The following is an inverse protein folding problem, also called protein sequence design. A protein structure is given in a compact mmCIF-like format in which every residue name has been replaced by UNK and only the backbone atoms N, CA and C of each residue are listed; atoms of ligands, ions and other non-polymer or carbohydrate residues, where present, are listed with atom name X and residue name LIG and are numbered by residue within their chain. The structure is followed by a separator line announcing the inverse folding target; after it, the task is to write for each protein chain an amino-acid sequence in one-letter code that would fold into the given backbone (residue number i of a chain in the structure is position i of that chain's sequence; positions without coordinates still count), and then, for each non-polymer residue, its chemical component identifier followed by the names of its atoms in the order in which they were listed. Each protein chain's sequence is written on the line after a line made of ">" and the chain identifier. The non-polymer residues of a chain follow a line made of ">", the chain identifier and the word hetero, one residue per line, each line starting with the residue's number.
data_IF_830622500560
#
_entry.id   IF_830622500560
#
_cell.length_a   1.000
_cell.length_b   1.000
_cell.length_c   1.000
_cell.angle_alpha   90.00
_cell.angle_beta   90.00
_cell.angle_gamma   90.00
#
_symmetry.space_group_name_H-M   'P 1'
#
loop_
_entity.id
_entity.type
_entity.pdbx_description
1 polymer ?
#
# COMPACT_ATOMS: atom_id res chain seq x y z
N UNK A 1 11.09 -79.94 19.74
CA UNK A 1 9.74 -80.25 20.89
C UNK A 1 8.39 -79.00 21.16
N UNK A 2 7.62 -79.48 20.09
CA UNK A 2 6.77 -79.60 20.24
C UNK A 2 5.71 -78.90 20.85
N UNK A 3 4.13 -78.48 20.23
CA UNK A 3 3.35 -79.04 19.11
C UNK A 3 1.98 -77.76 19.42
N UNK A 4 1.77 -77.78 18.34
CA UNK A 4 0.04 -78.28 18.43
C UNK A 4 -0.77 -77.18 19.22
N UNK A 5 -1.50 -76.73 18.63
CA UNK A 5 -3.27 -76.75 17.86
C UNK A 5 -3.88 -75.65 17.33
N UNK A 6 -4.33 -75.51 16.36
CA UNK A 6 -5.46 -74.58 15.64
C UNK A 6 -7.06 -75.92 16.28
N UNK A 7 -8.10 -75.60 15.65
CA UNK A 7 -9.06 -74.09 15.43
C UNK A 7 -10.28 -74.47 16.59
N UNK A 8 -11.17 -73.02 15.98
CA UNK A 8 -12.20 -73.69 15.71
C UNK A 8 -13.26 -72.08 15.63
N UNK A 9 -13.60 -72.38 14.51
CA UNK A 9 -14.74 -71.81 13.49
C UNK A 9 -15.80 -71.67 14.35
N UNK A 10 -16.89 -70.72 14.31
CA UNK A 10 -18.60 -70.93 14.82
C UNK A 10 -19.14 -69.40 13.79
N UNK A 11 -19.71 -70.15 13.05
CA UNK A 11 -21.03 -69.65 11.95
C UNK A 11 -22.37 -69.25 13.15
N UNK A 12 -22.94 -68.67 12.68
CA UNK A 12 -24.19 -67.62 13.03
C UNK A 12 -25.09 -66.69 12.87
N UNK A 13 -25.52 -66.47 11.74
CA UNK A 13 -27.17 -66.34 11.64
C UNK A 13 -27.75 -65.08 11.53
N UNK A 14 -28.20 -65.13 10.64
CA UNK A 14 -28.67 -63.73 9.87
C UNK A 14 -30.20 -63.97 10.73
N UNK A 15 -30.63 -62.62 11.21
CA UNK A 15 -32.17 -61.99 11.48
C UNK A 15 -32.58 -61.20 10.70
N UNK A 16 -33.15 -61.05 9.51
CA UNK A 16 -33.73 -59.80 8.87
C UNK A 16 -35.04 -59.76 9.74
N UNK A 17 -35.45 -58.24 9.91
CA UNK A 17 -36.64 -57.87 10.68
C UNK A 17 -36.55 -56.82 10.16
N UNK A 18 -37.71 -56.61 8.79
CA UNK A 18 -38.06 -55.96 8.07
C UNK A 18 -39.30 -54.80 9.19
N UNK A 19 -39.18 -53.66 9.31
CA UNK A 19 -40.42 -52.93 9.66
C UNK A 19 -40.38 -51.10 9.22
N UNK A 20 -41.24 -51.18 8.02
CA UNK A 20 -42.15 -49.94 7.51
C UNK A 20 -42.40 -49.17 8.54
N UNK A 21 -41.72 -47.65 8.43
CA UNK A 21 -42.68 -46.87 8.74
C UNK A 21 -41.79 -45.29 9.31
N UNK A 22 -42.31 -44.66 8.25
CA UNK A 22 -42.10 -43.05 8.20
C UNK A 22 -40.95 -42.39 7.69
N UNK A 23 -41.50 -41.59 6.43
CA UNK A 23 -40.94 -40.80 5.69
C UNK A 23 -40.42 -39.52 6.73
N UNK A 24 -39.62 -39.09 7.27
CA UNK A 24 -39.00 -38.32 7.58
C UNK A 24 -37.60 -37.43 6.30
N UNK A 25 -37.97 -36.34 6.37
CA UNK A 25 -37.03 -35.37 5.49
C UNK A 25 -35.90 -35.82 6.20
N UNK A 26 -34.61 -35.83 5.56
CA UNK A 26 -33.61 -35.73 6.47
C UNK A 26 -33.25 -34.60 5.87
N UNK A 27 -33.18 -33.49 6.49
CA UNK A 27 -32.50 -32.08 6.09
C UNK A 27 -30.97 -32.56 6.75
N UNK A 28 -30.60 -32.25 5.49
CA UNK A 28 -28.90 -32.45 4.96
C UNK A 28 -28.30 -31.22 5.53
N UNK A 29 -27.98 -30.75 6.77
CA UNK A 29 -27.22 -29.78 6.81
C UNK A 29 -25.88 -29.98 6.35
N UNK A 30 -26.03 -29.34 4.90
CA UNK A 30 -24.69 -29.32 4.69
C UNK A 30 -23.55 -28.60 5.68
N UNK A 31 -22.78 -29.40 6.40
CA UNK A 31 -21.66 -28.69 7.21
C UNK A 31 -20.99 -27.75 5.76
N UNK A 32 -21.09 -26.61 6.62
CA UNK A 32 -20.07 -25.81 5.89
C UNK A 32 -18.87 -25.79 6.52
N UNK A 33 -17.84 -25.93 5.57
CA UNK A 33 -16.57 -26.58 6.02
C UNK A 33 -15.72 -24.97 6.75
N UNK A 34 -15.59 -24.76 7.80
CA UNK A 34 -15.04 -23.69 8.37
C UNK A 34 -14.36 -22.63 7.16
N UNK A 35 -14.47 -21.21 7.28
CA UNK A 35 -13.88 -20.50 6.14
C UNK A 35 -11.95 -20.89 6.19
N UNK A 36 -11.60 -21.37 5.44
CA UNK A 36 -9.94 -21.46 5.49
C UNK A 36 -9.50 -19.93 5.97
N UNK A 37 -8.55 -19.80 6.73
CA UNK A 37 -8.08 -18.90 7.41
C UNK A 37 -6.80 -18.48 7.30
N UNK A 38 -5.83 -17.62 7.06
CA UNK A 38 -4.63 -17.31 7.64
C UNK A 38 -3.96 -16.76 8.44
N UNK A 39 -2.73 -16.53 9.06
CA UNK A 39 -2.10 -15.74 10.21
C UNK A 39 -1.48 -14.88 9.10
N UNK A 40 -1.73 -13.63 9.88
CA UNK A 40 -1.18 -12.24 9.76
C UNK A 40 -0.60 -11.49 10.80
N UNK A 41 0.82 -11.54 10.72
CA UNK A 41 1.39 -10.82 12.14
C UNK A 41 1.82 -9.41 11.27
N UNK A 42 0.85 -8.12 12.40
CA UNK A 42 1.14 -7.01 12.00
C UNK A 42 1.67 -6.45 13.49
N UNK A 43 1.55 -5.04 13.32
CA UNK A 43 1.96 -4.11 14.73
C UNK A 43 1.40 -4.31 15.96
N UNK A 44 0.17 -4.52 15.83
CA UNK A 44 -0.74 -5.29 17.23
C UNK A 44 -0.75 -6.66 17.19
N UNK A 45 -0.16 -7.93 16.68
CA UNK A 45 -0.12 -8.82 17.16
C UNK A 45 -0.06 -9.97 15.71
N UNK A 46 -0.92 -11.27 15.94
CA UNK A 46 -1.32 -12.11 15.08
C UNK A 46 -2.86 -11.94 14.77
N UNK A 47 -3.63 -12.02 13.79
CA UNK A 47 -4.68 -12.15 13.66
C UNK A 47 -4.78 -13.01 12.24
N UNK A 48 -6.24 -14.13 12.69
CA UNK A 48 -6.95 -15.06 12.07
C UNK A 48 -7.72 -14.59 10.75
N UNK A 49 -7.08 -13.81 9.57
CA UNK A 49 -7.90 -13.12 8.57
C UNK A 49 -8.78 -14.65 7.79
N UNK A 50 -10.07 -14.49 7.25
CA UNK A 50 -10.56 -15.58 6.33
C UNK A 50 -9.30 -15.30 5.04
N UNK A 51 -9.49 -16.31 3.99
CA UNK A 51 -9.40 -16.73 2.49
C UNK A 51 -10.11 -16.03 1.92
N UNK A 52 -10.01 -15.31 1.45
CA UNK A 52 -10.61 -14.37 0.07
C UNK A 52 -12.09 -14.14 0.37
N UNK A 53 -11.86 -13.16 1.63
CA UNK A 53 -13.34 -12.97 2.40
C UNK A 53 -13.90 -11.97 1.18
N UNK A 54 -15.64 -12.02 1.81
CA UNK A 54 -16.26 -10.88 0.50
C UNK A 54 -16.50 -9.67 0.70
N UNK A 55 -16.72 -9.67 2.13
CA UNK A 55 -17.10 -7.80 2.78
C UNK A 55 -15.90 -7.53 2.97
N UNK A 56 -14.66 -6.55 2.07
CA UNK A 56 -13.39 -6.24 2.84
C UNK A 56 -13.90 -4.68 2.43
N UNK A 57 -13.28 -4.15 4.00
CA UNK A 57 -12.91 -2.53 3.96
C UNK A 57 -11.66 -2.41 4.10
N UNK A 58 -11.57 -1.34 2.84
CA UNK A 58 -10.14 -1.08 2.81
C UNK A 58 -9.62 0.27 3.32
N UNK A 59 -9.00 0.92 4.20
CA UNK A 59 -8.61 2.07 4.55
C UNK A 59 -7.34 2.61 4.01
N UNK A 60 -6.55 1.90 4.09
CA UNK A 60 -4.77 1.88 3.45
C UNK A 60 -4.96 2.20 1.62
N UNK A 61 -4.35 3.63 2.01
CA UNK A 61 -4.31 4.00 0.38
C UNK A 61 -3.03 2.93 -0.10
N UNK A 62 -2.19 2.57 0.13
CA UNK A 62 -1.46 2.15 -0.42
C UNK A 62 -1.46 0.34 -1.04
N UNK A 63 -3.10 0.39 -0.81
CA UNK A 63 -3.38 -1.23 -0.93
C UNK A 63 -4.53 -1.43 -2.08
N UNK A 64 -5.06 0.08 -2.24
CA UNK A 64 -6.22 0.52 -3.06
C UNK A 64 -5.96 -0.02 -4.74
N UNK A 65 -4.42 -0.09 -5.32
CA UNK A 65 -4.08 0.00 -6.42
C UNK A 65 -4.14 -1.88 -6.70
N UNK A 66 -3.15 -2.70 -5.90
CA UNK A 66 -3.28 -3.83 -5.74
C UNK A 66 -4.62 -4.40 -5.36
N UNK A 67 -5.61 -4.29 -4.92
CA UNK A 67 -7.17 -4.91 -4.34
C UNK A 67 -7.37 -4.43 -6.09
N UNK A 68 -7.43 -3.79 -6.81
CA UNK A 68 -8.19 -2.93 -7.83
C UNK A 68 -7.75 -4.14 -8.98
N UNK A 69 -6.55 -4.46 -9.23
CA UNK A 69 -5.66 -5.25 -9.88
C UNK A 69 -6.29 -6.57 -10.10
N UNK A 70 -6.36 -6.95 -8.55
CA UNK A 70 -6.77 -8.08 -8.78
C UNK A 70 -8.03 -8.85 -8.62
N UNK A 71 -9.09 -7.42 -8.46
CA UNK A 71 -10.57 -7.49 -9.14
C UNK A 71 -11.12 -7.79 -7.57
N UNK A 72 -10.73 -6.77 -6.82
CA UNK A 72 -11.08 -7.33 -4.89
C UNK A 72 -12.90 -6.37 -5.26
N UNK A 73 -13.38 -6.90 -4.41
CA UNK A 73 -14.63 -6.28 -4.41
C UNK A 73 -14.76 -4.97 -2.93
N UNK A 74 -14.53 -4.10 -3.07
CA UNK A 74 -14.28 -3.29 -1.53
C UNK A 74 -16.38 -3.00 -1.40
N UNK A 75 -16.18 -3.48 0.04
CA UNK A 75 -18.04 -2.79 0.81
C UNK A 75 -17.66 -1.40 1.42
N UNK A 76 -16.69 -1.23 2.01
CA UNK A 76 -16.40 0.28 1.79
C UNK A 76 -15.33 0.74 2.24
N UNK A 77 -14.85 2.14 1.62
CA UNK A 77 -13.39 2.67 1.47
C UNK A 77 -13.72 4.47 1.63
N UNK A 78 -12.80 5.41 1.87
CA UNK A 78 -12.69 6.65 2.32
C UNK A 78 -13.03 7.27 0.51
N UNK A 79 -13.84 7.29 0.27
CA UNK A 79 -13.77 7.58 -1.27
C UNK A 79 -13.32 9.13 -1.61
N UNK A 80 -13.22 9.95 -0.76
CA UNK A 80 -12.27 11.26 -0.91
C UNK A 80 -11.20 10.55 -1.01
N UNK A 81 -10.64 9.84 -0.70
CA UNK A 81 -8.79 9.38 -0.97
C UNK A 81 -8.60 8.81 -2.26
N UNK A 82 -9.39 8.08 -2.93
CA UNK A 82 -9.33 7.32 -4.06
C UNK A 82 -9.04 8.14 -4.87
N UNK A 83 -7.63 7.62 -5.94
CA UNK A 83 -7.27 8.20 -6.93
C UNK A 83 -8.52 8.72 -8.52
N UNK A 84 -8.84 9.33 -8.77
CA UNK A 84 -10.04 9.58 -9.65
C UNK A 84 -10.19 8.82 -10.75
N UNK A 85 -8.67 7.93 -10.67
CA UNK A 85 -8.92 7.20 -12.15
C UNK A 85 -9.06 5.38 -11.46
N UNK A 86 -9.19 5.19 -10.51
CA UNK A 86 -9.55 4.03 -9.67
C UNK A 86 -10.91 3.66 -9.83
N UNK A 87 -10.88 2.73 -10.37
CA UNK A 87 -11.96 1.92 -10.53
C UNK A 87 -13.30 1.95 -9.42
N UNK A 88 -12.64 1.76 -8.13
CA UNK A 88 -13.53 1.99 -6.74
C UNK A 88 -14.00 3.34 -7.09
N UNK A 89 -13.28 4.59 -7.27
CA UNK A 89 -13.94 6.09 -7.00
C UNK A 89 -15.02 5.94 -8.09
N UNK A 90 -14.96 5.29 -8.52
CA UNK A 90 -16.26 5.19 -9.92
C UNK A 90 -17.53 4.37 -9.78
N UNK A 91 -16.90 3.69 -8.23
CA UNK A 91 -18.21 2.23 -8.03
C UNK A 91 -18.99 2.61 -7.10
N UNK A 92 -20.22 3.28 -7.11
CA UNK A 92 -21.36 3.80 -6.49
C UNK A 92 -22.26 2.85 -4.82
N UNK A 93 -21.33 1.44 -4.90
CA UNK A 93 -21.75 0.37 -4.18
C UNK A 93 -20.86 0.37 -3.30
N UNK A 94 -20.20 1.15 -3.25
CA UNK A 94 -19.43 1.45 -2.01
C UNK A 94 -19.25 2.32 -0.88
N UNK A 95 -19.56 2.11 0.31
CA UNK A 95 -19.85 2.74 1.19
C UNK A 95 -18.85 3.48 1.76
N UNK A 96 -18.91 5.04 1.33
CA UNK A 96 -17.85 6.30 1.79
C UNK A 96 -17.98 5.90 3.40
N UNK A 97 -16.67 5.75 3.95
CA UNK A 97 -16.38 6.14 5.29
C UNK A 97 -15.35 7.46 5.70
N UNK A 98 -15.77 8.34 4.60
CA UNK A 98 -15.35 9.91 4.85
C UNK A 98 -13.90 9.64 4.84
N UNK A 99 -13.47 11.28 5.49
CA UNK A 99 -12.15 11.57 5.80
C UNK A 99 -11.08 10.99 6.61
N UNK A 100 -10.09 10.79 7.22
CA UNK A 100 -9.41 10.17 8.23
C UNK A 100 -9.29 10.92 9.19
N UNK A 101 -9.39 12.17 9.19
CA UNK A 101 -9.40 12.91 9.83
C UNK A 101 -11.11 12.87 10.79
N UNK A 102 -11.66 12.40 10.37
CA UNK A 102 -12.96 12.86 10.80
C UNK A 102 -13.86 11.49 10.19
N UNK A 103 -13.27 10.14 10.16
CA UNK A 103 -13.86 9.35 9.32
C UNK A 103 -15.38 8.74 10.09
N UNK A 104 -16.37 8.11 9.36
CA UNK A 104 -17.49 7.39 9.84
C UNK A 104 -17.34 6.09 10.42
N UNK A 105 -17.11 5.69 11.46
CA UNK A 105 -16.91 4.05 11.47
C UNK A 105 -18.08 3.50 11.51
N UNK A 106 -18.77 4.25 11.89
CA UNK A 106 -20.63 3.65 11.69
C UNK A 106 -20.69 3.08 10.90
N UNK A 107 -20.10 3.76 9.74
CA UNK A 107 -20.49 2.92 8.14
C UNK A 107 -19.59 1.66 7.72
N UNK A 108 -18.92 1.86 8.75
CA UNK A 108 -17.86 0.69 8.35
C UNK A 108 -18.48 -0.88 9.37
N UNK A 109 -19.18 -0.48 10.40
CA UNK A 109 -19.63 -1.34 11.12
C UNK A 109 -21.03 -1.88 10.56
N UNK A 110 -21.92 -0.66 9.65
CA UNK A 110 -22.32 -1.21 9.07
C UNK A 110 -22.85 -1.98 7.96
N UNK A 111 -21.15 -1.97 7.24
CA UNK A 111 -21.07 -3.10 5.87
C UNK A 111 -20.91 -4.21 7.00
N UNK A 112 -20.69 -4.39 7.94
CA UNK A 112 -20.37 -5.53 8.71
C UNK A 112 -19.59 -6.78 7.82
N UNK A 113 -18.16 -6.03 7.85
CA UNK A 113 -16.83 -6.55 7.46
C UNK A 113 -16.59 -7.97 7.59
N UNK A 114 -15.79 -8.93 6.78
CA UNK A 114 -15.35 -9.94 6.92
C UNK A 114 -13.65 -9.37 7.66
N UNK A 115 -13.23 -8.55 6.90
CA UNK A 115 -11.75 -7.49 7.01
C UNK A 115 -11.73 -6.65 6.77
N UNK A 116 -11.29 -5.66 7.60
CA UNK A 116 -10.53 -4.44 7.12
C UNK A 116 -9.31 -4.27 7.29
N UNK A 117 -8.66 -3.95 6.81
CA UNK A 117 -7.25 -2.91 6.15
C UNK A 117 -7.26 -1.71 6.56
N UNK A 118 -6.08 -1.65 7.50
CA UNK A 118 -6.02 -0.47 8.66
C UNK A 118 -4.34 -0.39 7.97
N UNK A 119 -4.07 0.85 7.96
CA UNK A 119 -2.80 1.19 7.26
C UNK A 119 -2.53 3.17 7.29
N UNK A 120 -1.23 3.57 7.30
CA UNK A 120 -0.71 5.03 7.02
C UNK A 120 -1.96 5.71 7.66
N UNK A 121 -3.00 6.43 7.16
CA UNK A 121 -4.11 7.22 6.99
C UNK A 121 -5.12 6.97 8.33
N UNK A 122 -5.22 5.87 8.38
CA UNK A 122 -6.17 5.58 9.54
C UNK A 122 -5.42 4.81 10.49
N UNK A 123 -4.35 4.53 10.57
CA UNK A 123 -3.50 3.78 12.26
C UNK A 123 -3.93 4.02 13.09
N UNK A 124 -4.15 5.77 13.66
CA UNK A 124 -5.00 5.91 14.71
C UNK A 124 -5.80 5.97 15.43
N UNK A 125 -6.97 4.98 14.21
CA UNK A 125 -8.04 4.18 14.38
C UNK A 125 -8.39 2.85 14.74
N UNK A 126 -7.54 2.27 14.57
CA UNK A 126 -7.19 0.89 14.58
C UNK A 126 -7.94 0.03 15.89
N UNK A 127 -7.92 0.95 17.19
CA UNK A 127 -8.44 0.26 18.39
C UNK A 127 -10.22 0.96 18.36
N UNK A 128 -10.63 1.95 17.53
CA UNK A 128 -12.04 1.78 17.56
C UNK A 128 -12.23 1.07 16.27
N UNK A 129 -12.10 1.08 15.41
CA UNK A 129 -12.24 -0.07 14.34
C UNK A 129 -12.72 -1.35 15.10
N UNK A 130 -11.97 -2.10 15.74
CA UNK A 130 -11.15 -3.23 16.24
C UNK A 130 -12.49 -3.15 17.01
N UNK A 131 -12.97 -2.50 18.00
CA UNK A 131 -14.25 -2.49 18.81
C UNK A 131 -15.44 -2.50 18.35
N UNK A 132 -15.57 -1.64 17.27
CA UNK A 132 -16.75 -1.75 16.53
C UNK A 132 -17.10 -3.23 15.43
N UNK A 133 -16.26 -3.35 15.54
CA UNK A 133 -16.29 -4.81 14.01
C UNK A 133 -15.61 -5.88 14.44
N UNK A 134 -16.35 -6.61 16.28
CA UNK A 134 -15.86 -7.54 17.12
C UNK A 134 -15.65 -8.79 15.87
N UNK A 135 -16.24 -8.72 15.45
CA UNK A 135 -16.43 -10.39 14.74
C UNK A 135 -15.88 -10.06 13.07
N UNK A 136 -14.64 -8.80 12.66
CA UNK A 136 -14.13 -8.58 11.35
C UNK A 136 -12.64 -9.21 12.01
N UNK A 137 -11.96 -9.45 10.80
CA UNK A 137 -10.83 -9.50 11.21
C UNK A 137 -10.33 -7.97 10.53
N UNK A 138 -9.42 -7.40 11.91
CA UNK A 138 -8.77 -6.23 11.59
C UNK A 138 -7.17 -6.29 11.79
N UNK A 139 -6.60 -5.82 10.33
CA UNK A 139 -5.01 -5.68 10.14
C UNK A 139 -4.37 -4.77 10.11
N UNK A 140 -3.22 -4.41 10.39
CA UNK A 140 -2.58 -3.12 10.35
C UNK A 140 -1.92 -3.00 8.82
N UNK A 141 -1.25 -2.89 8.55
CA UNK A 141 -0.23 -2.51 7.08
C UNK A 141 0.02 -1.39 7.11
N UNK A 142 0.51 -0.34 8.36
CA UNK A 142 0.98 0.85 8.13
C UNK A 142 2.53 0.23 8.14
N UNK A 143 3.22 1.19 7.08
CA UNK A 143 4.42 1.20 6.87
C UNK A 143 5.26 2.27 8.02
N UNK A 144 6.22 1.57 8.63
CA UNK A 144 5.99 2.78 10.14
C UNK A 144 7.76 2.97 9.67
N UNK A 145 7.92 4.36 9.33
CA UNK A 145 9.22 4.80 9.14
C UNK A 145 9.84 5.95 9.98
N UNK A 146 10.23 5.36 11.27
CA UNK A 146 11.01 6.07 12.30
C UNK A 146 12.28 6.92 11.77
N UNK A 147 11.70 8.35 12.38
CA UNK A 147 12.60 9.40 11.84
C UNK A 147 14.57 9.22 12.03
N UNK A 148 14.96 8.55 13.07
CA UNK A 148 15.74 7.88 13.50
C UNK A 148 16.12 6.33 13.23
N UNK A 149 15.56 5.88 11.97
CA UNK A 149 16.10 4.49 11.94
C UNK A 149 17.25 4.11 10.81
N UNK A 150 17.95 5.40 10.64
CA UNK A 150 18.93 5.05 9.74
C UNK A 150 18.91 4.35 8.47
N UNK A 151 17.93 3.71 8.10
CA UNK A 151 17.72 3.03 6.61
C UNK A 151 16.47 3.10 6.28
N UNK A 152 15.78 4.36 6.24
CA UNK A 152 14.46 4.31 5.88
C UNK A 152 14.15 4.01 4.67
N UNK A 153 14.60 3.98 3.52
CA UNK A 153 14.79 2.86 2.25
C UNK A 153 14.31 1.71 2.78
N UNK A 154 15.02 0.85 2.73
CA UNK A 154 15.04 -0.27 3.62
C UNK A 154 14.19 -0.86 3.95
N UNK A 155 13.48 0.24 4.98
CA UNK A 155 12.30 -0.35 6.03
C UNK A 155 10.92 -0.02 4.62
N UNK A 156 11.20 0.99 3.98
CA UNK A 156 9.70 1.47 2.90
C UNK A 156 9.80 0.08 1.68
N UNK A 157 11.03 -0.12 1.62
CA UNK A 157 10.82 -1.25 0.32
C UNK A 157 10.01 -2.34 1.03
N UNK A 158 10.36 -3.34 2.30
CA UNK A 158 10.19 -3.91 3.18
C UNK A 158 9.10 -4.03 3.16
N UNK A 159 8.16 -2.95 4.00
CA UNK A 159 6.82 -2.91 3.90
C UNK A 159 6.02 -2.92 2.73
N UNK A 160 6.40 -2.48 1.69
CA UNK A 160 6.16 -2.54 0.45
C UNK A 160 5.88 -4.01 0.22
N UNK A 161 6.95 -4.65 0.43
CA UNK A 161 6.96 -6.24 -0.24
C UNK A 161 6.03 -7.37 1.30
N UNK A 162 6.11 -6.90 2.21
CA UNK A 162 5.54 -7.39 3.17
C UNK A 162 3.84 -7.21 2.84
N UNK A 163 3.35 -5.73 2.87
CA UNK A 163 2.02 -5.69 2.51
C UNK A 163 1.49 -6.49 1.67
N UNK A 164 2.24 -6.21 0.00
CA UNK A 164 1.78 -7.48 -1.20
C UNK A 164 1.83 -8.73 -0.86
N UNK A 165 3.07 -9.43 0.17
CA UNK A 165 2.62 -10.82 -0.08
C UNK A 165 1.52 -10.85 1.01
N UNK A 166 1.51 -10.30 1.98
CA UNK A 166 0.04 -10.24 2.92
C UNK A 166 -1.09 -10.77 1.82
N UNK A 167 -1.53 -9.71 0.92
CA UNK A 167 -2.37 -9.32 0.48
C UNK A 167 -2.36 -10.53 -0.41
N UNK A 168 -1.35 -10.95 -1.18
CA UNK A 168 -1.60 -12.00 -1.90
C UNK A 168 -1.85 -13.23 -0.77
N UNK A 169 -1.87 -13.60 0.50
CA UNK A 169 -1.88 -15.04 1.27
C UNK A 169 -3.68 -14.73 1.49
N UNK A 170 -4.12 -13.30 1.81
CA UNK A 170 -5.45 -13.17 2.08
C UNK A 170 -6.27 -13.06 0.62
N UNK A 171 -5.79 -13.03 -0.28
CA UNK A 171 -6.91 -12.90 -1.36
C UNK A 171 -6.51 -14.21 -2.53
N UNK A 172 -5.68 -15.22 -2.07
CA UNK A 172 -5.19 -16.54 -3.09
C UNK A 172 -4.75 -15.80 -4.34
N UNK A 173 -3.65 -14.38 -4.07
CA UNK A 173 -2.92 -13.89 -5.29
C UNK A 173 -1.53 -13.83 -5.55
N UNK A 174 -1.04 -15.52 -4.61
CA UNK A 174 0.53 -15.60 -4.07
C UNK A 174 1.27 -14.94 -5.63
N UNK A 175 0.90 -15.79 -6.70
CA UNK A 175 1.83 -15.17 -7.89
C UNK A 175 1.87 -13.98 -8.38
N UNK A 176 0.54 -13.06 -8.38
CA UNK A 176 0.65 -11.99 -8.69
C UNK A 176 1.08 -11.06 -7.61
N UNK A 177 1.41 -11.18 -6.39
CA UNK A 177 2.03 -10.51 -4.98
C UNK A 177 3.66 -10.62 -5.49
N UNK A 178 4.01 -12.12 -5.94
CA UNK A 178 5.51 -12.44 -6.29
C UNK A 178 5.96 -11.43 -7.53
N UNK A 179 5.16 -11.30 -8.64
CA UNK A 179 5.51 -10.76 -9.54
C UNK A 179 5.85 -9.18 -9.31
N UNK A 180 4.86 -8.18 -8.34
CA UNK A 180 4.86 -7.16 -7.85
C UNK A 180 5.98 -6.65 -7.20
N UNK A 181 6.42 -7.58 -6.28
CA UNK A 181 7.83 -7.79 -5.50
C UNK A 181 8.95 -7.83 -6.63
N UNK A 182 8.56 -8.88 -7.44
CA UNK A 182 10.07 -9.16 -8.12
C UNK A 182 10.21 -7.34 -9.62
N UNK A 183 9.12 -7.22 -9.66
CA UNK A 183 8.84 -5.73 -10.37
C UNK A 183 9.55 -4.40 -9.44
N UNK A 184 9.27 -4.68 -8.22
CA UNK A 184 9.93 -3.23 -7.43
C UNK A 184 11.31 -3.56 -7.29
N UNK A 185 12.02 -4.95 -7.10
CA UNK A 185 13.10 -4.82 -6.97
C UNK A 185 13.79 -4.86 -8.14
N UNK A 186 13.59 -5.18 -9.31
CA UNK A 186 13.59 -4.83 -10.94
C UNK A 186 14.27 -3.56 -11.06
N UNK A 187 13.22 -2.44 -10.34
CA UNK A 187 13.22 -1.14 -10.92
C UNK A 187 14.24 -0.09 -9.89
N UNK A 188 14.78 -0.96 -8.54
CA UNK A 188 15.45 -0.11 -8.10
C UNK A 188 16.63 -0.89 -7.84
N UNK A 189 16.97 -2.20 -8.67
CA UNK A 189 17.99 -2.49 -9.25
C UNK A 189 18.60 -1.40 -10.13
N UNK A 190 17.70 -1.37 -11.30
CA UNK A 190 17.91 -0.51 -13.05
C UNK A 190 18.20 1.42 -11.63
N UNK A 191 17.49 1.82 -10.79
CA UNK A 191 18.05 3.05 -10.78
C UNK A 191 19.29 3.51 -10.09
N UNK A 192 19.95 2.45 -9.60
CA UNK A 192 21.03 1.61 -8.65
C UNK A 192 22.37 1.86 -9.64
N UNK A 193 21.57 1.28 -10.89
CA UNK A 193 22.91 0.58 -11.85
C UNK A 193 23.08 2.54 -12.51
N UNK A 194 21.98 2.67 -12.64
CA UNK A 194 22.04 4.50 -14.39
C UNK A 194 22.72 5.51 -13.11
N UNK A 195 22.40 5.17 -11.88
CA UNK A 195 22.90 6.40 -11.00
C UNK A 195 24.41 6.31 -11.05
N UNK A 196 25.58 7.71 -11.34
CA UNK A 196 26.31 7.54 -11.12
C UNK A 196 27.35 7.77 -10.14
N UNK A 197 26.56 7.86 -9.09
CA UNK A 197 27.44 8.03 -7.85
C UNK A 197 27.92 9.67 -7.25
N UNK A 198 27.76 10.42 -8.20
CA UNK A 198 28.18 12.26 -8.15
C UNK A 198 27.25 13.23 -8.14
N UNK A 199 26.40 12.79 -9.17
CA UNK A 199 25.04 14.30 -8.99
C UNK A 199 24.02 14.58 -7.84
N UNK A 200 24.09 15.70 -7.81
CA UNK A 200 23.08 16.13 -6.16
C UNK A 200 21.82 15.85 -6.72
N UNK A 201 21.22 15.06 -5.80
CA UNK A 201 19.68 15.27 -6.30
C UNK A 201 19.12 16.03 -5.09
N UNK A 202 17.52 16.71 -5.84
CA UNK A 202 16.76 17.71 -4.70
C UNK A 202 15.44 16.97 -4.96
N UNK A 203 14.86 16.54 -4.20
CA UNK A 203 13.33 16.53 -4.22
C UNK A 203 12.20 17.93 -4.00
N UNK A 204 11.49 18.21 -4.19
CA UNK A 204 10.46 18.60 -3.42
C UNK A 204 8.93 18.53 -4.05
N UNK A 205 8.25 18.83 -3.39
CA UNK A 205 6.77 18.80 -3.44
C UNK A 205 6.14 20.37 -3.89
N UNK A 206 5.02 19.94 -5.10
CA UNK A 206 4.22 21.28 -5.30
C UNK A 206 2.77 20.94 -4.83
N UNK A 207 2.33 22.22 -3.87
CA UNK A 207 0.81 21.96 -3.34
C UNK A 207 0.54 23.74 -3.08
N UNK A 208 -0.72 23.68 -4.03
CA UNK A 208 -1.39 24.74 -3.92
C UNK A 208 -1.04 26.13 -4.75
N UNK A 209 0.30 25.88 -5.13
CA UNK A 209 1.12 26.51 -6.09
C UNK A 209 2.56 26.62 -5.78
N UNK A 210 2.62 26.21 -4.01
CA UNK A 210 4.29 26.55 -3.61
C UNK A 210 4.87 25.63 -4.36
N UNK A 211 6.16 26.02 -3.59
CA UNK A 211 7.36 24.54 -3.65
C UNK A 211 7.61 24.80 -2.33
N UNK A 212 7.19 23.18 -1.54
CA UNK A 212 8.21 22.43 -0.64
C UNK A 212 9.38 21.58 -0.76
N UNK A 213 9.94 21.74 -0.01
CA UNK A 213 11.38 21.04 0.09
C UNK A 213 11.18 19.81 0.66
N UNK A 214 11.44 18.50 -0.02
CA UNK A 214 11.07 16.93 0.25
C UNK A 214 12.49 16.81 1.21
N UNK A 215 13.06 16.66 2.49
CA UNK A 215 14.24 16.79 3.12
C UNK A 215 14.57 14.90 2.51
N UNK A 216 16.05 14.81 2.62
CA UNK A 216 16.54 13.55 2.39
C UNK A 216 16.12 12.84 3.88
N UNK A 217 16.15 11.46 3.78
CA UNK A 217 15.59 10.40 4.89
C UNK A 217 14.41 10.73 5.76
N UNK A 218 13.77 11.98 5.35
CA UNK A 218 12.16 12.01 6.40
C UNK A 218 11.66 13.22 5.68
N UNK A 219 11.69 13.25 4.46
CA UNK A 219 10.63 13.85 4.01
C UNK A 219 9.47 12.90 2.73
N UNK A 220 8.51 13.22 2.46
CA UNK A 220 7.62 12.27 2.45
C UNK A 220 7.55 11.99 0.83
N UNK A 221 7.37 10.27 0.48
CA UNK A 221 7.39 10.12 -0.72
C UNK A 221 9.29 9.85 -0.93
N UNK A 222 9.59 10.67 -1.10
CA UNK A 222 11.38 11.04 -1.56
C UNK A 222 12.38 10.73 -0.41
N UNK A 223 12.27 10.97 0.85
CA UNK A 223 12.91 11.43 1.69
C UNK A 223 14.10 9.40 2.24
N UNK A 224 13.03 8.48 2.17
CA UNK A 224 13.76 7.35 1.66
C UNK A 224 14.19 6.75 0.59
N UNK A 225 14.13 7.32 -0.24
CA UNK A 225 14.64 6.97 -1.61
C UNK A 225 16.43 7.48 -1.71
N UNK A 226 16.68 8.58 -0.70
CA UNK A 226 18.00 9.03 -0.73
C UNK A 226 18.96 7.87 0.30
N UNK A 227 18.64 7.07 0.77
CA UNK A 227 19.11 6.07 1.72
C UNK A 227 19.00 4.89 0.33
N UNK A 228 17.60 4.84 -0.15
CA UNK A 228 17.70 3.45 -0.81
C UNK A 228 18.44 3.20 -1.58
N UNK A 229 19.27 4.71 -2.52
CA UNK A 229 19.91 4.74 -3.90
C UNK A 229 21.14 5.12 -3.71
N UNK A 230 21.24 5.43 -2.26
CA UNK A 230 22.63 6.57 -2.06
C UNK A 230 22.68 7.85 -2.58
N UNK A 231 22.15 8.46 -2.75
CA UNK A 231 21.85 9.44 -3.57
C UNK A 231 22.52 10.65 -2.45
N UNK A 232 23.15 11.98 -3.24
CA UNK A 232 24.10 12.70 -2.69
C UNK A 232 22.95 13.49 -2.89
N UNK A 233 22.56 14.29 -1.72
CA UNK A 233 21.63 15.73 -1.29
C UNK A 233 22.30 16.87 -1.73
N UNK A 234 21.41 17.57 -2.61
CA UNK A 234 21.75 18.62 -2.95
C UNK A 234 21.49 20.00 -2.19
N UNK A 235 20.92 19.80 -1.18
CA UNK A 235 20.54 20.76 0.39
C UNK A 235 20.11 19.58 1.34
N UNK A 236 20.68 19.78 2.35
CA UNK A 236 20.41 19.56 3.45
C UNK A 236 20.18 20.35 5.02
N UNK A 237 19.23 20.74 5.55
CA UNK A 237 18.30 21.24 6.27
C UNK A 237 18.51 20.93 7.74
N UNK A 238 18.64 21.40 9.00
CA UNK A 238 18.63 20.66 10.31
C UNK A 238 17.18 20.72 10.61
N UNK A 239 16.12 21.54 10.43
CA UNK A 239 14.81 21.13 10.62
C UNK A 239 14.26 20.41 9.48
N UNK A 240 13.82 18.82 9.49
CA UNK A 240 13.31 18.15 8.79
C UNK A 240 12.12 17.51 9.37
N UNK A 241 10.98 17.50 8.11
CA UNK A 241 10.19 16.69 8.38
C UNK A 241 9.17 15.74 7.61
N UNK A 242 8.50 15.42 7.68
CA UNK A 242 7.57 14.08 6.68
C UNK A 242 6.13 14.96 5.98
N UNK A 243 6.17 16.75 6.41
CA UNK A 243 5.30 16.93 6.01
C UNK A 243 4.48 16.89 4.91
N UNK A 244 3.62 16.55 4.72
CA UNK A 244 2.82 16.53 3.00
C UNK A 244 2.78 17.66 2.19
N UNK A 245 3.15 18.40 2.31
CA UNK A 245 3.68 19.88 1.69
C UNK A 245 4.82 20.00 1.66
N UNK A 246 5.70 19.28 2.13
CA UNK A 246 6.79 19.72 2.19
C UNK A 246 7.18 21.08 3.13
N UNK A 247 8.62 20.50 3.81
CA UNK A 247 9.67 21.93 4.49
C UNK A 247 9.33 23.11 3.90
N UNK A 248 9.41 24.40 4.89
CA UNK A 248 9.40 25.55 4.11
C UNK A 248 10.91 26.17 4.18
N UNK A 249 11.37 25.62 2.61
CA UNK A 249 12.81 26.29 2.38
C UNK A 249 12.35 27.40 1.14
N UNK A 250 12.63 28.14 0.83
CA UNK A 250 12.66 29.15 -0.07
C UNK A 250 13.67 29.10 -1.60
N UNK A 251 12.56 29.11 -2.69
CA UNK A 251 12.81 28.57 -3.82
C UNK A 251 14.36 29.00 -3.93
N UNK A 252 14.62 30.02 -3.41
CA UNK A 252 15.94 30.56 -3.97
C UNK A 252 17.18 29.90 -3.09
N UNK A 253 16.99 29.46 -1.88
CA UNK A 253 17.59 28.59 -1.32
C UNK A 253 18.24 27.23 -2.02
N UNK A 254 16.86 26.61 -2.90
CA UNK A 254 16.91 25.29 -3.51
C UNK A 254 17.61 25.40 -4.79
N UNK A 255 17.28 27.06 -5.44
CA UNK A 255 18.43 27.21 -6.52
C UNK A 255 19.61 27.63 -6.23
N UNK A 256 20.13 28.26 -5.21
CA UNK A 256 21.29 27.85 -4.53
C UNK A 256 22.36 27.03 -4.57
N UNK A 257 21.30 25.98 -4.26
CA UNK A 257 21.88 24.50 -4.16
C UNK A 257 22.58 23.78 -5.80
N UNK A 258 22.01 24.33 -6.59
CA UNK A 258 21.79 23.77 -8.12
C UNK A 258 21.98 22.73 -7.91
N UNK A 259 20.85 21.83 -7.86
CA UNK A 259 20.92 20.81 -8.34
C UNK A 259 21.25 19.85 -9.17
N UNK A 260 21.78 18.67 -9.48
CA UNK A 260 22.31 18.17 -10.94
C UNK A 260 20.76 17.56 -11.58
N UNK A 261 19.65 17.07 -10.32
CA UNK A 261 18.52 16.37 -10.85
C UNK A 261 17.47 16.99 -9.91
N UNK A 262 16.13 17.04 -10.09
CA UNK A 262 15.19 17.86 -9.78
C UNK A 262 13.92 16.63 -9.59
N UNK A 263 13.49 15.71 -8.53
CA UNK A 263 12.34 15.37 -8.33
C UNK A 263 11.19 16.12 -8.13
N UNK A 264 10.07 15.97 -8.59
CA UNK A 264 8.89 17.00 -8.50
C UNK A 264 7.77 15.58 -7.98
N UNK A 265 6.98 16.03 -6.69
CA UNK A 265 5.53 15.57 -6.34
C UNK A 265 4.50 16.50 -6.82
N UNK A 266 3.74 16.18 -7.92
CA UNK A 266 2.48 17.43 -7.53
C UNK A 266 1.87 16.76 -6.28
N UNK A 267 1.44 17.09 -5.43
CA UNK A 267 0.46 16.77 -4.52
C UNK A 267 -1.29 16.81 -5.20
N UNK A 268 -1.49 18.12 -5.55
CA UNK A 268 -2.86 18.29 -6.12
C UNK A 268 -3.14 17.57 -7.15
N UNK A 269 -2.46 16.79 -7.67
CA UNK A 269 -3.18 16.21 -9.38
C UNK A 269 -4.13 15.29 -9.02
N UNK A 270 -3.68 14.32 -8.09
CA UNK A 270 -4.93 13.63 -7.76
C UNK A 270 -6.18 13.93 -7.19
N UNK A 271 -6.31 14.99 -6.71
CA UNK A 271 -7.59 15.38 -5.74
C UNK A 271 -8.15 15.82 -6.87
N UNK A 272 -8.32 16.11 -8.08
CA UNK A 272 -8.73 16.16 -9.19
C UNK A 272 -9.05 18.46 -9.20
N UNK A 273 -9.92 19.00 -9.33
CA UNK A 273 -10.12 19.91 -9.42
C UNK A 273 -10.05 20.85 -7.85
N UNK A 274 -9.21 20.60 -7.29
CA UNK A 274 -8.70 21.35 -6.02
C UNK A 274 -8.74 22.64 -6.61
N UNK A 275 -9.49 23.64 -5.39
CA UNK A 275 -9.19 24.73 -5.92
C UNK A 275 -8.07 25.84 -5.65
N UNK A 276 -7.47 26.11 -6.41
CA UNK A 276 -5.86 26.60 -6.26
C UNK A 276 -5.20 25.34 -6.62
N UNK A 277 -5.30 24.48 -6.99
CA UNK A 277 -4.57 24.10 -7.86
C UNK A 277 -4.01 24.36 -9.17
N UNK A 278 -1.93 24.07 -9.28
CA UNK A 278 -1.58 24.52 -10.50
C UNK A 278 -1.18 23.45 -10.91
N UNK A 279 -1.02 22.77 -12.08
CA UNK A 279 0.22 21.58 -12.50
C UNK A 279 1.50 22.09 -11.95
N UNK A 280 2.36 20.86 -11.20
CA UNK A 280 3.49 21.43 -10.53
C UNK A 280 4.30 21.36 -11.95
N UNK A 281 4.40 21.18 -12.64
CA UNK A 281 4.92 21.08 -14.20
C UNK A 281 4.99 23.05 -14.46
N UNK A 282 3.90 23.56 -14.38
CA UNK A 282 3.73 24.99 -14.38
C UNK A 282 4.03 25.67 -13.61
N UNK A 283 4.20 25.10 -12.07
CA UNK A 283 5.11 26.11 -11.09
C UNK A 283 7.02 25.76 -10.96
N UNK A 284 6.97 24.67 -11.55
CA UNK A 284 8.54 24.75 -12.09
C UNK A 284 9.22 25.53 -13.03
N UNK A 285 8.66 25.64 -13.86
CA UNK A 285 8.44 26.21 -15.13
C UNK A 285 8.17 27.85 -15.16
N UNK A 286 7.66 28.32 -14.25
CA UNK A 286 7.27 29.63 -13.94
C UNK A 286 7.85 29.92 -12.83
N UNK A 287 9.07 29.23 -12.19
CA UNK A 287 9.92 29.67 -11.10
C UNK A 287 11.40 30.24 -11.44
N UNK A 288 11.61 31.89 -11.22
CA UNK A 288 12.46 32.28 -11.87
C UNK A 288 13.56 31.56 -11.21
N UNK A 289 13.64 31.67 -10.78
CA UNK A 289 14.94 31.41 -9.83
C UNK A 289 15.43 29.89 -9.78
N UNK A 290 14.81 29.05 -10.17
CA UNK A 290 14.73 27.54 -10.57
C UNK A 290 15.65 27.52 -12.04
N UNK A 291 15.27 28.65 -13.12
CA UNK A 291 15.47 28.43 -14.23
C UNK A 291 17.36 28.59 -14.42
N UNK A 292 17.76 28.98 -13.51
CA UNK A 292 19.37 29.07 -13.71
C UNK A 292 19.48 28.27 -12.98
N UNK A 293 19.45 27.06 -12.69
CA UNK A 293 19.43 25.45 -12.20
C UNK A 293 19.95 24.63 -13.32
N UNK A 294 21.29 23.73 -13.01
CA UNK A 294 21.87 22.58 -13.91
C UNK A 294 20.45 21.93 -13.99
N UNK A 295 19.92 21.29 -13.48
CA UNK A 295 18.22 20.03 -13.64
C UNK A 295 17.73 20.65 -15.05
N UNK A 296 17.21 22.30 -14.09
CA UNK A 296 16.13 22.86 -15.17
C UNK A 296 17.16 23.01 -16.80
N UNK A 297 18.32 23.60 -16.66
CA UNK A 297 19.11 24.19 -18.02
C UNK A 297 19.22 22.04 -18.63
N UNK A 298 19.70 21.25 -18.12
CA UNK A 298 20.34 20.23 -18.77
C UNK A 298 18.82 19.15 -18.75
N UNK A 299 17.07 18.96 -18.79
CA UNK A 299 15.80 18.69 -18.71
C UNK A 299 16.38 17.70 -17.89
N UNK A 300 17.05 17.73 -16.67
CA UNK A 300 17.11 16.67 -15.74
C UNK A 300 15.96 16.92 -14.55
N UNK A 301 14.95 16.67 -14.80
CA UNK A 301 13.99 16.55 -13.86
C UNK A 301 13.06 15.95 -14.48
N UNK A 302 12.52 14.93 -13.20
CA UNK A 302 11.28 13.91 -13.14
C UNK A 302 10.23 13.79 -11.84
N UNK A 303 9.18 13.64 -12.95
CA UNK A 303 7.97 13.92 -12.08
C UNK A 303 7.57 12.57 -11.71
N UNK A 304 6.81 12.60 -10.00
CA UNK A 304 6.27 11.43 -9.48
C UNK A 304 5.02 11.05 -10.54
N UNK A 305 4.75 9.85 -11.00
CA UNK A 305 2.79 9.47 -11.36
C UNK A 305 2.35 10.30 -10.66
N UNK A 306 1.13 10.68 -11.49
CA UNK A 306 0.40 11.73 -10.93
C UNK A 306 -0.52 11.46 -9.88
N UNK A 307 -1.11 10.20 -9.48
CA UNK A 307 -1.45 9.73 -8.60
C UNK A 307 -0.53 9.46 -7.26
N UNK A 308 0.97 10.13 -7.21
CA UNK A 308 1.66 9.65 -5.78
C UNK A 308 1.31 9.72 -4.82
N UNK A 309 0.29 11.01 -4.31
CA UNK A 309 0.12 11.56 -3.06
C UNK A 309 -1.11 10.63 -2.51
N UNK A 310 -1.75 10.31 -3.27
CA UNK A 310 -2.66 9.17 -2.61
C UNK A 310 -2.57 7.68 -2.80
N UNK A 311 -2.10 7.30 -3.73
CA UNK A 311 -1.44 6.15 -4.05
C UNK A 311 -0.51 5.34 -3.00
N UNK A 312 0.33 5.66 -3.25
CA UNK A 312 1.90 5.19 -2.64
C UNK A 312 2.31 3.76 -3.01
N UNK A 313 1.55 3.15 -3.83
CA UNK A 313 1.40 1.59 -3.86
C UNK A 313 3.06 0.89 -4.26
N UNK A 314 2.77 -0.41 -4.12
CA UNK A 314 4.40 -0.90 -4.57
C UNK A 314 4.33 -0.33 -5.91
N UNK A 315 3.04 -0.47 -7.31
CA UNK A 315 3.09 -0.32 -8.87
C UNK A 315 3.45 1.04 -8.66
N UNK A 316 3.11 1.86 -8.09
CA UNK A 316 3.62 3.60 -7.87
C UNK A 316 4.37 3.43 -7.84
N UNK A 317 5.75 2.94 -6.72
CA UNK A 317 7.33 3.28 -6.49
C UNK A 317 7.89 2.44 -7.64
N UNK A 318 7.39 1.33 -8.22
CA UNK A 318 7.94 1.02 -9.27
C UNK A 318 7.68 1.33 -10.78
N UNK A 319 7.04 1.68 -10.94
CA UNK A 319 6.77 3.07 -12.09
C UNK A 319 7.61 4.49 -12.03
N UNK A 320 8.01 5.13 -10.97
CA UNK A 320 8.69 5.89 -10.37
C UNK A 320 10.07 5.08 -10.38
N UNK A 321 10.51 4.92 -10.13
CA UNK A 321 11.92 3.90 -9.69
C UNK A 321 12.28 3.66 -11.26
N UNK A 322 11.22 2.78 -12.42
CA UNK A 322 11.72 3.12 -13.77
C UNK A 322 11.91 3.83 -14.48
N UNK A 323 11.06 5.41 -13.79
CA UNK A 323 11.23 6.56 -14.90
C UNK A 323 12.49 7.66 -14.15
N UNK A 324 12.56 7.15 -13.28
CA UNK A 324 14.19 7.70 -12.74
C UNK A 324 15.07 6.84 -13.09
N UNK A 325 14.98 6.12 -13.37
CA UNK A 325 16.34 4.55 -13.96
C UNK A 325 16.46 5.47 -15.44
N UNK A 326 15.03 5.48 -16.11
CA UNK A 326 15.02 5.66 -17.98
C UNK A 326 16.58 7.25 -18.10
N UNK A 327 15.60 8.27 -16.94
CA UNK A 327 15.77 9.85 -16.91
C UNK A 327 17.69 9.62 -16.58
N UNK A 328 18.21 8.61 -15.74
CA UNK A 328 19.56 8.99 -15.30
C UNK A 328 20.25 8.14 -16.19
N UNK A 329 20.10 7.42 -16.98
CA UNK A 329 20.26 6.58 -18.54
C UNK A 329 20.81 7.53 -19.39
N UNK A 330 19.95 8.88 -19.47
CA UNK A 330 20.23 9.73 -21.01
C UNK A 330 21.59 9.86 -20.92
#
# INVERSE_FOLDING_TARGET
>A
MGKWKTPLVVSSLAVLLAACGNAGEADTKKNAEAPKTVKIKDAHGTVNVPVDPKKVVALDNRTFETLAAWDVELAAAPVGLLPAESPYAKDKDIVDVGMHFEPNLEAIAGVNPDVVIVGQRFADHYEDIKKLVPNAAVIDLDITLPEDSGTPGELLVKGLEDTTETLGQIFDKKQEADQLVTTLEQSIKDVKKSYNGQDSVMSVIVSGGDIGFSAPMSGRVFGPMYDLFDWKPALEVKQKSGNDQGDEVSVEAIAQSNPDWLLVLDRDAPLGNAEGAVPAQDVIDRAPALQKTKAIKDDNIVYAPKDTYLNESIQTYSEFFNDIAKALAK
#
